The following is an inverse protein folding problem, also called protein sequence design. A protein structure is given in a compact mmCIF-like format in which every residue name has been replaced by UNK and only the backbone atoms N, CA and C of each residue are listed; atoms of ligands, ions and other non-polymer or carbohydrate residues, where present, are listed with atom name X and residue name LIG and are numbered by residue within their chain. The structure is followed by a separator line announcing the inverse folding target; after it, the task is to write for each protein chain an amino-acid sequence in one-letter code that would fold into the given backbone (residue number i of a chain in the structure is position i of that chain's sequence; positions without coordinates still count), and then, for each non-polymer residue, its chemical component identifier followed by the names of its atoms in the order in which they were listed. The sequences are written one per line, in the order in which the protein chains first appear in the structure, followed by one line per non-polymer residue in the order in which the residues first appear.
data_IF_025515652028
#
_entry.id   IF_025515652028
#
_cell.length_a   1.000
_cell.length_b   1.000
_cell.length_c   1.000
_cell.angle_alpha   90.00
_cell.angle_beta   90.00
_cell.angle_gamma   90.00
#
_symmetry.space_group_name_H-M   'P 1'
#
loop_
_entity.id
_entity.type
_entity.pdbx_description
1 polymer ?
#
# COMPACT_ATOMS: atom_id res chain seq x y z
N UNK A 1 11.21 20.55 18.36
CA UNK A 1 10.86 19.17 17.65
C UNK A 1 10.57 18.20 17.59
N UNK A 2 9.54 17.19 18.11
CA UNK A 2 9.73 16.39 18.22
C UNK A 2 10.02 15.65 16.61
N UNK A 3 11.09 14.28 16.83
CA UNK A 3 11.39 13.70 15.86
C UNK A 3 9.73 12.80 15.60
N UNK A 4 9.79 13.11 14.07
CA UNK A 4 8.70 12.51 13.48
C UNK A 4 9.39 10.87 13.73
N UNK A 5 8.33 10.07 14.65
CA UNK A 5 9.48 8.64 14.55
C UNK A 5 8.65 8.04 13.11
N UNK A 6 9.44 7.33 12.52
CA UNK A 6 9.06 6.73 11.35
C UNK A 6 8.39 5.18 11.97
N UNK A 7 7.19 5.42 12.23
CA UNK A 7 6.37 4.34 12.19
C UNK A 7 5.67 4.25 11.23
N UNK A 8 5.56 2.87 10.74
CA UNK A 8 4.72 2.54 9.49
C UNK A 8 3.53 1.99 10.04
N UNK A 9 2.62 2.42 10.65
CA UNK A 9 1.56 2.24 11.32
C UNK A 9 0.97 0.47 10.56
N UNK A 10 1.35 -0.55 11.01
CA UNK A 10 0.56 -1.91 10.15
C UNK A 10 -0.45 -1.88 11.31
N UNK A 11 -1.81 -2.75 10.80
CA UNK A 11 -2.74 -3.55 11.65
C UNK A 11 -3.35 -4.77 10.52
N UNK A 12 -4.16 -5.51 11.20
CA UNK A 12 -4.69 -6.64 10.47
C UNK A 12 -5.60 -6.02 9.25
N UNK A 13 -5.84 -5.32 8.66
CA UNK A 13 -6.61 -4.62 7.86
C UNK A 13 -5.20 -4.03 6.57
N UNK A 14 -4.17 -3.81 7.17
CA UNK A 14 -3.33 -3.72 5.73
C UNK A 14 -2.32 -4.84 5.31
N UNK A 15 -2.01 -5.05 3.98
CA UNK A 15 -1.01 -5.98 3.44
C UNK A 15 0.36 -5.18 3.24
N UNK A 16 1.26 -6.09 3.33
CA UNK A 16 2.65 -5.69 3.02
C UNK A 16 3.20 -6.23 1.61
N UNK A 17 4.33 -5.44 1.32
CA UNK A 17 4.65 -5.92 -0.24
C UNK A 17 6.18 -5.56 0.08
N UNK A 18 7.00 -6.28 -0.66
CA UNK A 18 7.90 -5.81 -0.87
C UNK A 18 8.21 -4.79 -2.02
N UNK A 19 8.88 -3.96 -1.81
CA UNK A 19 9.44 -2.56 -2.65
C UNK A 19 9.63 -3.69 -4.45
N UNK A 20 8.81 -2.92 -5.27
CA UNK A 20 9.23 -3.09 -6.54
C UNK A 20 10.67 -3.07 -7.31
N UNK A 21 11.24 -1.77 -6.71
CA UNK A 21 12.59 -0.90 -6.91
C UNK A 21 13.16 -0.83 -5.71
N UNK A 22 14.34 -0.96 -5.82
CA UNK A 22 15.56 -0.88 -4.51
C UNK A 22 15.97 0.73 -4.11
N UNK A 23 15.32 1.69 -5.41
CA UNK A 23 15.84 3.25 -5.25
C UNK A 23 14.57 4.06 -5.29
N UNK A 24 14.93 4.88 -4.34
CA UNK A 24 13.54 6.16 -4.58
C UNK A 24 14.01 6.80 -5.47
N UNK A 25 13.25 6.43 -6.77
CA UNK A 25 13.29 7.36 -7.88
C UNK A 25 11.73 7.69 -7.58
N UNK A 26 11.13 9.22 -7.63
CA UNK A 26 10.05 9.73 -7.41
C UNK A 26 9.46 9.69 -8.36
N UNK A 27 9.53 9.18 -9.90
CA UNK A 27 9.01 9.08 -10.68
C UNK A 27 8.33 7.34 -10.71
N UNK A 28 8.97 6.62 -9.93
CA UNK A 28 8.10 4.93 -10.30
C UNK A 28 7.71 4.94 -8.75
N UNK A 29 7.90 5.85 -7.65
CA UNK A 29 7.03 6.11 -6.46
C UNK A 29 5.88 5.53 -6.10
N UNK A 30 5.56 4.20 -5.72
CA UNK A 30 3.93 4.45 -5.29
C UNK A 30 3.77 5.28 -3.94
N UNK A 31 2.46 6.26 -4.71
CA UNK A 31 1.76 7.38 -3.64
C UNK A 31 1.12 6.99 -2.90
N UNK A 32 0.81 7.68 -1.68
CA UNK A 32 -0.26 7.18 -1.05
C UNK A 32 -2.08 7.11 -1.90
N UNK A 33 -2.98 5.99 -2.17
CA UNK A 33 -3.70 6.39 -2.71
C UNK A 33 -3.89 5.44 -4.02
N UNK A 34 -2.61 4.97 -4.62
CA UNK A 34 -1.73 4.40 -5.16
C UNK A 34 -2.77 2.77 -5.26
N UNK A 35 -3.11 2.38 -6.45
CA UNK A 35 -4.27 1.01 -6.68
C UNK A 35 -2.93 -0.07 -6.38
N UNK A 36 -3.29 -1.31 -5.76
CA UNK A 36 -2.27 -2.41 -5.96
C UNK A 36 -3.01 -3.59 -6.65
N UNK A 37 -3.40 -3.78 -7.68
CA UNK A 37 -3.74 -4.67 -8.28
C UNK A 37 -2.63 -6.08 -8.67
N UNK A 38 -3.73 -7.19 -8.74
CA UNK A 38 -3.12 -8.69 -8.50
C UNK A 38 -4.01 -9.16 -9.72
N UNK A 39 -3.48 -9.83 -10.95
CA UNK A 39 -3.99 -11.10 -11.68
C UNK A 39 -4.50 -12.06 -11.01
N UNK A 40 -5.67 -12.63 -11.83
CA UNK A 40 -6.39 -12.94 -10.92
C UNK A 40 -5.87 -14.66 -11.70
N UNK A 41 -5.88 -16.06 -11.19
CA UNK A 41 -5.31 -17.08 -11.68
C UNK A 41 -6.04 -17.66 -13.32
N UNK A 42 -6.99 -16.62 -13.69
CA UNK A 42 -7.56 -16.86 -14.65
C UNK A 42 -6.59 -15.96 -16.21
N UNK A 43 -6.02 -15.45 -15.02
CA UNK A 43 -5.05 -14.66 -15.89
C UNK A 43 -5.54 -13.26 -16.77
N UNK A 44 -6.68 -13.41 -17.02
CA UNK A 44 -7.84 -12.57 -17.55
C UNK A 44 -8.21 -11.32 -16.96
N UNK A 45 -8.45 -11.26 -15.81
CA UNK A 45 -9.12 -9.95 -14.43
C UNK A 45 -7.99 -9.86 -14.13
N UNK A 46 -7.94 -8.47 -13.62
CA UNK A 46 -7.22 -7.96 -12.30
C UNK A 46 -7.76 -7.56 -11.50
N UNK A 47 -7.89 -7.72 -9.81
CA UNK A 47 -8.42 -7.12 -8.81
C UNK A 47 -7.27 -6.29 -8.48
N UNK A 48 -8.11 -4.96 -7.64
CA UNK A 48 -8.04 -3.79 -6.75
C UNK A 48 -7.77 -4.94 -5.55
N UNK A 49 -7.06 -5.01 -4.98
CA UNK A 49 -6.37 -6.03 -4.11
C UNK A 49 -5.86 -5.08 -2.55
N UNK A 50 -4.92 -4.16 -2.87
CA UNK A 50 -5.09 -2.82 -2.04
C UNK A 50 -5.07 -1.63 -2.64
N UNK A 51 -4.86 -0.60 -1.61
CA UNK A 51 -4.94 0.74 -2.04
C UNK A 51 -3.83 1.63 -1.12
N UNK A 52 -2.61 1.83 -1.67
CA UNK A 52 -1.38 2.35 -0.82
C UNK A 52 -1.69 3.36 0.41
N UNK A 53 -1.07 3.11 1.48
CA UNK A 53 -1.61 3.92 2.81
C UNK A 53 -0.09 4.90 2.85
N UNK A 54 -0.61 6.15 3.61
CA UNK A 54 0.52 7.64 3.78
C UNK A 54 1.40 6.46 4.64
N UNK A 55 2.59 7.16 4.28
CA UNK A 55 4.02 7.10 5.17
C UNK A 55 4.66 8.36 5.14
N UNK A 56 5.02 8.81 6.26
CA UNK A 56 5.57 9.76 7.15
C UNK A 56 7.31 10.02 6.31
N UNK A 57 8.04 9.25 6.09
CA UNK A 57 9.27 9.57 5.30
C UNK A 57 9.50 8.71 4.09
N UNK A 58 10.20 9.34 3.21
CA UNK A 58 11.09 8.53 2.50
C UNK A 58 12.21 7.91 3.35
N UNK A 59 12.57 6.71 3.04
CA UNK A 59 13.87 5.68 4.10
C UNK A 59 14.94 5.54 3.04
N UNK A 60 15.83 6.05 3.51
CA UNK A 60 17.37 5.56 3.00
C UNK A 60 17.26 4.15 3.04
N UNK A 61 17.36 4.00 1.52
CA UNK A 61 18.01 2.55 1.09
C UNK A 61 18.73 1.66 2.42
N UNK A 62 18.20 0.40 2.31
CA UNK A 62 18.76 -0.36 3.09
C UNK A 62 18.26 -0.71 4.51
N UNK A 63 17.26 0.07 5.22
CA UNK A 63 16.36 0.03 6.34
C UNK A 63 14.26 -0.10 5.58
N UNK A 64 14.54 -0.30 4.46
CA UNK A 64 12.98 -0.60 3.83
C UNK A 64 11.80 -0.77 4.40
N UNK A 65 11.33 -0.67 5.08
CA UNK A 65 10.09 -1.23 5.26
C UNK A 65 8.97 -1.67 4.29
N UNK A 66 8.65 -2.73 4.28
CA UNK A 66 7.27 -3.14 3.51
C UNK A 66 6.79 -2.40 2.86
N UNK A 67 6.45 -1.82 1.82
CA UNK A 67 5.13 -0.88 0.76
C UNK A 67 3.88 -1.76 2.01
N UNK A 68 3.19 -0.77 2.19
CA UNK A 68 1.52 -1.20 2.94
C UNK A 68 0.81 -0.41 2.13
N UNK A 69 -0.65 -1.24 2.43
CA UNK A 69 -1.53 -1.52 1.64
C UNK A 69 -2.82 -1.39 2.49
N UNK A 70 -3.53 -0.24 2.30
CA UNK A 70 -5.12 -1.12 3.09
C UNK A 70 -5.98 -1.78 2.70
N UNK A 71 -6.28 -3.30 2.97
CA UNK A 71 -6.63 -4.32 2.61
C UNK A 71 -8.55 -4.01 1.98
N UNK A 72 -8.13 -4.24 0.58
CA UNK A 72 -9.37 -3.70 0.10
C UNK A 72 -10.52 -4.60 0.36
N UNK A 73 -10.43 -6.02 0.71
CA UNK A 73 -11.71 -7.22 1.15
C UNK A 73 -11.89 -7.20 2.42
N UNK A 74 -11.25 -6.34 3.13
CA UNK A 74 -11.69 -6.01 4.68
C UNK A 74 -12.69 -4.92 4.63
N UNK A 75 -13.05 -4.24 3.39
CA UNK A 75 -13.67 -2.86 3.37
C UNK A 75 -14.69 -2.84 2.66
N UNK A 76 -14.82 -4.49 1.68
CA UNK A 76 -15.98 -4.45 0.79
C UNK A 76 -17.40 -3.90 1.36
N UNK A 77 -17.44 -4.45 2.18
CA UNK A 77 -19.12 -4.38 3.32
C UNK A 77 -19.65 -2.73 2.92
N UNK A 78 -18.39 -2.03 3.84
CA UNK A 78 -18.02 -0.44 4.07
C UNK A 78 -18.31 0.65 2.37
N UNK A 79 -17.78 -0.47 1.14
CA UNK A 79 -17.81 0.18 0.24
C UNK A 79 -18.92 0.18 -0.90
N UNK A 80 -19.43 -1.31 -0.45
CA UNK A 80 -20.98 -1.79 -0.94
C UNK A 80 -22.36 -0.59 -0.46
N UNK A 81 -22.25 -0.54 0.85
CA UNK A 81 -23.23 0.17 1.57
C UNK A 81 -22.95 2.02 1.35
N UNK A 82 -21.95 2.33 0.83
CA UNK A 82 -21.59 3.69 0.57
C UNK A 82 -22.20 4.25 -0.84
N UNK A 83 -21.87 3.24 -1.80
CA UNK A 83 -22.12 3.79 -3.14
C UNK A 83 -23.89 3.48 -3.96
N UNK A 84 -24.55 2.81 -3.08
CA UNK A 84 -25.78 2.19 -3.18
C UNK A 84 -26.90 3.09 -2.77
#
# INVERSE_FOLDING_TARGET
MERCENISIASINSVCTEPAYSTDDCNEEEVAGSPMLCLQPDDRRWALTGVGSWRIACSKVGVERPRLYDKISSNIAWIKSTIE
#
